data_IF_083123776334
#
_entry.id   IF_083123776334
#
_cell.length_a   1.000
_cell.length_b   1.000
_cell.length_c   1.000
_cell.angle_alpha   90.00
_cell.angle_beta   90.00
_cell.angle_gamma   90.00
#
_symmetry.space_group_name_H-M   'P 1'
#
loop_
_entity.id
_entity.type
_entity.pdbx_description
1 polymer ?
#
# COMPACT_ATOMS: atom_id res chain seq x y z
N UNK A 1 -28.12 -4.46 -6.17
CA UNK A 1 -27.59 -3.16 -5.15
C UNK A 1 -26.48 -2.29 -6.13
N UNK A 2 -27.74 -1.05 -5.85
CA UNK A 2 -27.40 0.05 -7.09
C UNK A 2 -26.42 1.06 -6.02
N UNK A 3 -24.87 1.64 -6.58
CA UNK A 3 -24.58 2.06 -5.75
C UNK A 3 -24.46 3.81 -6.35
N UNK A 4 -24.50 4.94 -5.09
CA UNK A 4 -24.62 6.51 -5.45
C UNK A 4 -23.42 6.49 -6.36
N UNK A 5 -22.68 6.14 -6.34
CA UNK A 5 -21.47 6.52 -6.81
C UNK A 5 -20.19 5.08 -6.91
N UNK A 6 -19.60 5.37 -7.73
CA UNK A 6 -18.54 4.48 -8.44
C UNK A 6 -17.35 5.05 -8.83
N UNK A 7 -16.85 6.22 -7.66
CA UNK A 7 -15.94 6.93 -7.97
C UNK A 7 -15.15 6.72 -6.60
N UNK A 8 -13.67 6.89 -6.83
CA UNK A 8 -12.67 6.66 -5.64
C UNK A 8 -12.81 7.89 -5.40
N UNK A 9 -12.93 7.21 -3.39
CA UNK A 9 -12.90 8.56 -2.64
C UNK A 9 -11.81 8.98 -2.32
N UNK A 10 -10.66 8.42 -2.13
CA UNK A 10 -9.48 8.96 -2.12
C UNK A 10 -8.82 9.13 -3.19
N UNK A 11 -9.51 9.77 -4.41
CA UNK A 11 -8.77 10.28 -5.70
C UNK A 11 -9.50 11.62 -5.69
N UNK A 12 -8.80 12.92 -5.40
CA UNK A 12 -9.10 14.16 -6.10
C UNK A 12 -9.46 14.21 -7.12
N UNK A 13 -9.26 13.24 -8.66
CA UNK A 13 -9.66 12.97 -9.51
C UNK A 13 -11.10 12.58 -9.93
N UNK A 14 -11.56 11.96 -8.84
CA UNK A 14 -13.06 11.26 -8.50
C UNK A 14 -13.06 10.44 -9.65
N UNK A 15 -12.26 9.39 -10.14
CA UNK A 15 -12.01 8.96 -11.10
C UNK A 15 -12.49 6.99 -10.73
N UNK A 16 -13.43 6.65 -11.55
CA UNK A 16 -13.71 4.99 -11.17
C UNK A 16 -13.06 4.33 -10.68
N UNK A 17 -13.33 3.63 -8.98
CA UNK A 17 -12.65 3.15 -8.24
C UNK A 17 -12.58 1.95 -9.12
N UNK A 18 -11.50 0.92 -9.25
CA UNK A 18 -10.98 -0.36 -9.44
C UNK A 18 -9.90 -0.44 -8.96
N UNK A 19 -9.98 -2.18 -8.77
CA UNK A 19 -8.89 -2.68 -8.17
C UNK A 19 -7.40 -1.86 -8.55
N UNK A 20 -7.04 -2.07 -9.35
CA UNK A 20 -5.79 -1.41 -10.22
C UNK A 20 -5.84 0.28 -9.60
N UNK A 21 -6.79 0.90 -9.53
CA UNK A 21 -6.92 2.36 -9.38
C UNK A 21 -6.89 2.43 -7.90
N UNK A 22 -7.12 2.06 -7.10
CA UNK A 22 -7.54 1.69 -5.60
C UNK A 22 -5.74 1.51 -5.04
N UNK A 23 -5.22 0.66 -5.61
CA UNK A 23 -4.46 0.64 -5.05
C UNK A 23 -2.66 0.88 -5.84
N UNK A 24 -2.90 1.35 -6.91
CA UNK A 24 -2.05 1.46 -7.89
C UNK A 24 -2.00 2.65 -8.52
N UNK A 25 -3.30 3.25 -9.04
CA UNK A 25 -2.97 4.01 -9.74
C UNK A 25 -3.51 5.79 -9.42
N UNK A 26 -3.86 5.66 -7.91
CA UNK A 26 -4.54 6.33 -6.76
C UNK A 26 -3.52 7.42 -6.96
N UNK A 27 -4.02 8.88 -6.58
CA UNK A 27 -3.18 9.62 -5.98
C UNK A 27 -2.68 9.61 -4.74
N UNK A 28 -3.70 9.21 -3.90
CA UNK A 28 -3.23 8.70 -2.72
C UNK A 28 -2.52 7.60 -2.76
N UNK A 29 -2.45 6.27 -3.22
CA UNK A 29 -1.76 5.25 -3.16
C UNK A 29 -0.24 5.28 -3.67
N UNK A 30 -0.55 6.01 -5.11
CA UNK A 30 0.98 6.31 -5.38
C UNK A 30 1.87 6.92 -4.20
N UNK A 31 1.21 7.88 -3.52
CA UNK A 31 1.76 8.41 -2.14
C UNK A 31 1.97 7.58 -1.39
N UNK A 32 1.66 6.74 -0.83
CA UNK A 32 1.46 5.98 0.16
C UNK A 32 3.04 4.70 -0.57
N UNK A 33 2.74 4.23 -1.73
CA UNK A 33 4.05 3.74 -2.06
C UNK A 33 5.63 4.37 -2.09
N UNK A 34 5.27 5.87 -2.54
CA UNK A 34 6.58 6.68 -1.92
C UNK A 34 7.14 6.45 -0.59
N UNK A 35 6.32 7.12 0.11
CA UNK A 35 6.14 6.55 1.64
C UNK A 35 7.16 5.98 1.80
N UNK A 36 7.54 4.69 1.29
CA UNK A 36 8.45 3.49 1.36
C UNK A 36 9.47 3.40 0.33
N UNK A 37 9.89 4.74 -0.82
CA UNK A 37 10.50 4.84 -1.15
C UNK A 37 10.33 3.94 -2.79
N UNK A 38 9.11 3.83 -3.13
CA UNK A 38 8.90 2.81 -4.50
C UNK A 38 7.89 3.95 -5.05
N UNK A 39 8.16 3.96 -6.19
CA UNK A 39 7.15 4.90 -7.29
C UNK A 39 6.67 4.23 -8.17
N UNK A 40 5.95 4.62 -8.26
CA UNK A 40 4.39 3.39 -9.38
C UNK A 40 4.25 3.62 -10.57
N UNK A 41 4.85 3.74 -11.67
CA UNK A 41 4.68 3.93 -13.38
C UNK A 41 2.87 3.27 -13.14
N UNK A 42 1.71 4.53 -13.58
CA UNK A 42 0.76 4.27 -14.07
C UNK A 42 0.35 3.58 -15.09
N UNK A 43 1.02 3.80 -16.24
CA UNK A 43 0.96 4.25 -16.98
C UNK A 43 0.83 2.92 -17.99
N UNK A 44 1.76 1.66 -17.02
CA UNK A 44 2.13 0.46 -17.79
C UNK A 44 0.99 -0.58 -17.13
N UNK A 45 1.40 -1.74 -17.91
CA UNK A 45 0.56 -2.63 -17.70
C UNK A 45 1.03 -3.48 -16.26
N UNK A 46 -0.22 -3.89 -14.82
CA UNK A 46 -0.13 -4.28 -13.92
C UNK A 46 1.10 -5.24 -13.55
N UNK A 47 1.12 -6.06 -14.56
CA UNK A 47 2.34 -7.17 -14.71
C UNK A 47 3.70 -6.08 -14.29
N UNK A 48 3.90 -4.99 -15.73
CA UNK A 48 5.00 -4.47 -15.64
C UNK A 48 5.36 -3.68 -14.61
N UNK A 49 4.19 -3.03 -13.61
CA UNK A 49 3.87 -2.18 -12.56
C UNK A 49 4.68 -3.52 -11.02
N UNK A 50 4.20 -4.28 -11.02
CA UNK A 50 4.42 -5.40 -10.41
C UNK A 50 6.10 -6.01 -10.14
N UNK A 51 6.13 -6.18 -11.29
CA UNK A 51 8.18 -6.33 -11.75
C UNK A 51 8.51 -5.27 -11.59
N UNK A 52 8.33 -3.66 -11.65
CA UNK A 52 8.64 -3.18 -11.03
C UNK A 52 9.03 -2.31 -9.14
N UNK A 53 7.43 -3.01 -8.87
CA UNK A 53 7.90 -2.81 -7.34
C UNK A 53 8.63 -4.02 -6.71
N UNK A 54 8.85 -5.16 -7.49
CA UNK A 54 9.46 -6.16 -6.93
C UNK A 54 10.73 -5.73 -7.20
N UNK A 55 11.17 -5.21 -8.41
CA UNK A 55 12.69 -4.69 -8.95
C UNK A 55 13.28 -3.47 -8.16
N UNK A 56 12.42 -2.65 -7.48
CA UNK A 56 13.25 -1.64 -6.39
C UNK A 56 12.67 -1.75 -5.29
N UNK A 57 11.90 -2.67 -5.15
CA UNK A 57 11.89 -2.91 -3.52
C UNK A 57 13.52 -3.97 -3.07
N UNK A 58 13.97 -4.73 -3.99
CA UNK A 58 15.00 -5.50 -3.83
C UNK A 58 15.33 -6.75 -3.22
N UNK A 59 14.61 -6.90 -1.96
CA UNK A 59 14.49 -7.68 -1.12
C UNK A 59 13.68 -9.17 -1.00
N UNK A 60 14.03 -10.35 -0.02
CA UNK A 60 13.41 -11.59 -1.01
C UNK A 60 11.70 -11.61 -0.23
N UNK A 61 11.27 -10.99 0.99
CA UNK A 61 10.47 -10.49 1.30
C UNK A 61 9.31 -9.36 0.81
N UNK A 62 9.55 -8.54 -0.83
CA UNK A 62 8.93 -8.24 -1.68
C UNK A 62 7.08 -8.50 -1.73
N UNK A 63 7.07 -9.33 -1.52
CA UNK A 63 5.42 -9.51 -1.53
C UNK A 63 4.95 -9.49 -0.13
N UNK A 64 5.20 -9.95 0.89
CA UNK A 64 4.50 -8.96 2.44
C UNK A 64 4.69 -7.93 2.12
N UNK A 65 5.49 -6.99 1.62
CA UNK A 65 5.72 -5.50 1.71
C UNK A 65 4.60 -4.98 0.50
N UNK A 66 3.95 -5.72 -0.14
CA UNK A 66 3.15 -5.64 -1.25
C UNK A 66 1.93 -6.05 -0.87
N UNK A 67 1.30 -6.83 -0.04
CA UNK A 67 0.26 -7.60 0.55
C UNK A 67 -0.15 -6.17 1.50
N UNK A 68 0.61 -5.87 2.66
CA UNK A 68 0.56 -5.33 3.68
C UNK A 68 0.82 -3.72 2.89
N UNK A 69 1.26 -3.35 2.09
CA UNK A 69 0.80 -1.42 1.48
C UNK A 69 -0.73 -2.10 1.02
N UNK A 70 -1.18 -2.63 0.26
CA UNK A 70 -2.52 -2.77 -0.24
C UNK A 70 -3.39 -3.05 0.70
N UNK A 71 -2.85 -3.87 2.15
CA UNK A 71 -4.08 -3.63 3.02
C UNK A 71 -3.96 -2.53 4.26
N UNK A 72 -3.11 -1.90 4.16
CA UNK A 72 -2.78 -0.46 4.73
C UNK A 72 -4.00 0.67 4.14
N UNK A 73 -3.42 0.50 2.48
CA UNK A 73 -4.59 1.07 1.93
C UNK A 73 -6.18 1.34 1.86
N UNK A 74 -6.30 -0.45 1.57
CA UNK A 74 -7.79 -0.83 2.16
C UNK A 74 -8.18 -0.36 3.76
N UNK A 75 -7.76 -0.36 4.83
CA UNK A 75 -8.12 -0.03 5.44
C UNK A 75 -8.44 1.00 5.77
N UNK A 76 -7.63 1.98 5.27
CA UNK A 76 -7.76 3.51 4.98
C UNK A 76 -8.79 4.21 4.64
N UNK A 77 -9.17 3.72 3.03
CA UNK A 77 -10.26 3.68 2.07
C UNK A 77 -11.26 3.21 3.04
N UNK A 78 -11.47 2.10 3.77
CA UNK A 78 -12.35 1.91 4.75
C UNK A 78 -13.31 2.85 6.11
N UNK A 79 -11.72 3.09 6.80
CA UNK A 79 -11.95 3.90 7.84
C UNK A 79 -12.95 5.51 7.31
N UNK A 80 -12.03 5.48 6.11
CA UNK A 80 -12.96 6.96 5.55
C UNK A 80 -14.55 6.87 5.00
N UNK A 81 -14.75 5.69 4.15
CA UNK A 81 -15.86 4.97 3.67
C UNK A 81 -16.72 5.13 5.44
N UNK A 82 -16.61 4.18 6.44
CA UNK A 82 -17.37 3.69 7.28
C UNK A 82 -17.18 4.62 8.44
N UNK A 83 -16.41 4.82 8.85
CA UNK A 83 -15.76 5.52 10.03
C UNK A 83 -15.74 7.38 10.26
N UNK A 84 -16.02 7.68 8.69
CA UNK A 84 -15.75 9.50 8.33
C UNK A 84 -14.23 9.52 8.82
N UNK A 85 -12.76 8.81 8.96
CA UNK A 85 -11.57 9.78 8.81
C UNK A 85 -10.91 9.51 8.21
N UNK A 86 -10.33 11.30 8.05
CA UNK A 86 -9.65 11.46 6.88
C UNK A 86 -8.64 10.25 6.24
N UNK A 87 -8.58 10.44 5.38
CA UNK A 87 -7.44 9.85 4.54
C UNK A 87 -5.78 10.56 4.63
N UNK A 88 -4.89 9.85 5.37
CA UNK A 88 -3.62 10.24 5.31
C UNK A 88 -2.58 9.20 4.88
N UNK A 89 -1.59 9.89 4.60
CA UNK A 89 -0.56 9.15 3.90
C UNK A 89 0.25 8.76 4.86
N UNK A 90 0.62 9.25 5.96
CA UNK A 90 1.57 9.48 7.02
C UNK A 90 0.70 8.36 8.18
N UNK A 91 -0.85 7.70 8.40
CA UNK A 91 -1.51 7.04 8.37
C UNK A 91 -1.74 5.87 8.00
N UNK A 92 -1.53 5.63 6.60
CA UNK A 92 -1.32 4.28 6.28
C UNK A 92 0.26 3.53 5.79
N UNK A 93 1.10 4.76 6.14
CA UNK A 93 2.35 4.19 6.44
C UNK A 93 2.50 3.74 7.96
N UNK A 94 1.67 4.41 9.09
CA UNK A 94 1.70 3.78 10.03
C UNK A 94 1.21 2.74 10.56
N UNK A 95 -0.17 2.69 9.71
CA UNK A 95 -1.30 0.71 9.61
C UNK A 95 -0.37 0.11 9.16
N UNK A 96 0.89 0.38 7.99
CA UNK A 96 2.29 -0.13 6.86
C UNK A 96 3.14 -1.04 8.36
N UNK A 97 3.55 -0.28 8.93
CA UNK A 97 4.26 -0.28 10.31
C UNK A 97 4.00 -0.97 10.90
N UNK A 98 2.92 -1.06 11.75
CA UNK A 98 2.07 -1.82 12.79
C UNK A 98 1.96 -3.20 12.02
N UNK A 99 1.42 -3.24 10.47
CA UNK A 99 1.16 -4.08 10.66
C UNK A 99 2.45 -5.38 10.37
N UNK A 100 3.39 -4.77 9.38
CA UNK A 100 4.57 -5.58 9.13
C UNK A 100 5.63 -5.56 10.43
N UNK A 101 5.49 -5.16 11.86
CA UNK A 101 5.54 -5.45 13.18
C UNK A 101 4.91 -6.56 13.44
N UNK A 102 3.84 -6.95 13.26
CA UNK A 102 3.25 -7.97 13.67
C UNK A 102 3.19 -9.30 12.83
N UNK A 103 3.88 -9.26 11.69
CA UNK A 103 4.43 -10.33 10.73
C UNK A 103 5.47 -10.70 11.44
N UNK A 104 6.47 -9.78 11.87
CA UNK A 104 8.01 -10.54 12.65
C UNK A 104 7.71 -11.51 13.36
N UNK A 105 6.60 -11.85 14.18
CA UNK A 105 6.19 -12.73 15.39
C UNK A 105 6.20 -13.97 14.36
N UNK A 106 5.86 -14.12 13.34
CA UNK A 106 5.21 -15.25 12.30
C UNK A 106 6.68 -15.34 11.12
N UNK A 107 7.22 -14.73 10.85
CA UNK A 107 8.21 -14.54 9.80
C UNK A 107 8.97 -15.48 10.27
N UNK A 108 9.92 -16.55 8.98
CA UNK A 108 10.78 -17.22 9.33
C UNK A 108 12.19 -16.64 10.13
N UNK A 109 12.46 -17.20 11.84
CA UNK A 109 13.77 -17.23 11.82
C UNK A 109 14.94 -16.04 11.46
N UNK A 110 15.12 -17.04 9.86
CA UNK A 110 16.35 -16.63 9.62
C UNK A 110 16.02 -15.52 8.48
N UNK A 111 14.57 -14.53 8.18
CA UNK A 111 14.42 -13.41 7.54
C UNK A 111 14.11 -12.67 8.49
N UNK A 112 13.91 -13.08 9.82
CA UNK A 112 13.61 -11.55 10.63
C UNK A 112 14.74 -10.84 10.86
N UNK A 113 16.13 -10.71 10.87
CA UNK A 113 17.07 -10.00 10.97
C UNK A 113 16.97 -8.78 9.75
N UNK A 114 16.90 -9.32 8.38
CA UNK A 114 16.54 -8.77 7.29
C UNK A 114 15.36 -7.93 7.09
N UNK A 115 14.67 -8.45 7.60
CA UNK A 115 12.99 -7.68 8.16
C UNK A 115 13.16 -6.63 8.97
N UNK A 116 13.81 -6.55 10.01
CA UNK A 116 13.70 -6.11 11.08
C UNK A 116 14.48 -4.45 10.84
N UNK A 117 15.67 -4.64 9.90
CA UNK A 117 16.27 -3.56 9.47
C UNK A 117 15.55 -3.07 8.36
N UNK A 118 14.95 -3.65 7.77
CA UNK A 118 13.85 -3.22 6.25
C UNK A 118 13.42 -2.03 7.19
N UNK A 119 12.23 -2.50 7.81
CA UNK A 119 11.31 -1.61 8.57
C UNK A 119 11.99 -0.53 9.56
N UNK A 120 12.96 -0.54 10.47
CA UNK A 120 13.66 0.40 11.08
C UNK A 120 13.94 1.36 9.79
N UNK A 121 14.42 1.11 8.77
CA UNK A 121 14.87 2.30 8.08
C UNK A 121 13.66 3.34 7.45
N UNK A 122 12.90 2.90 7.63
CA UNK A 122 11.57 3.46 7.52
C UNK A 122 10.60 4.72 8.67
N UNK A 123 10.89 4.36 9.63
CA UNK A 123 10.98 4.82 10.79
C UNK A 123 11.74 6.52 10.43
#
# INVERSE_FOLDING_TARGET
MILESYTCDLCILQKRETVSHLFLRCNFAKACWQSIGVSVITTRSLQSIFRQIKDRLAVPFYMEIMILMTWSIWTVRNDWMFNGIDPAVQQCKRKFISEFSTLLHRARPTMIPNMTVWIQSLQ
#
